data_IF_169834403762
#
_entry.id   IF_169834403762
#
_cell.length_a   1.000
_cell.length_b   1.000
_cell.length_c   1.000
_cell.angle_alpha   90.00
_cell.angle_beta   90.00
_cell.angle_gamma   90.00
#
_symmetry.space_group_name_H-M   'P 1'
#
loop_
_entity.id
_entity.type
_entity.pdbx_description
1 polymer ?
#
# COMPACT_ATOMS: atom_id res chain seq x y z
N UNK A 1 -26.90 -17.77 -49.43
CA UNK A 1 -26.80 -19.21 -49.73
C UNK A 1 -25.35 -18.70 -49.27
N UNK A 2 -25.18 -19.23 -48.04
CA UNK A 2 -25.52 -19.99 -47.25
C UNK A 2 -25.46 -19.56 -45.78
N UNK A 3 -26.12 -19.46 -45.01
CA UNK A 3 -26.65 -19.54 -43.18
C UNK A 3 -25.71 -18.53 -42.55
N UNK A 4 -26.42 -17.55 -41.59
CA UNK A 4 -25.62 -17.09 -40.46
C UNK A 4 -26.93 -16.74 -39.64
N UNK A 5 -27.20 -17.97 -39.07
CA UNK A 5 -28.54 -18.17 -37.59
C UNK A 5 -27.84 -18.75 -36.76
N UNK A 6 -27.95 -18.92 -35.38
CA UNK A 6 -27.31 -19.20 -34.16
C UNK A 6 -26.28 -18.97 -33.45
N UNK A 7 -26.01 -18.10 -32.45
CA UNK A 7 -24.93 -17.98 -31.53
C UNK A 7 -25.72 -16.67 -30.93
N UNK A 8 -26.72 -16.08 -30.45
CA UNK A 8 -26.80 -15.52 -29.23
C UNK A 8 -27.35 -16.22 -27.84
N UNK A 9 -26.24 -15.55 -26.82
CA UNK A 9 -26.65 -16.42 -25.50
C UNK A 9 -25.44 -17.59 -25.23
N UNK A 10 -24.64 -17.18 -24.15
CA UNK A 10 -24.08 -17.57 -23.50
C UNK A 10 -23.11 -17.11 -22.62
N UNK A 11 -23.58 -16.07 -21.76
CA UNK A 11 -23.44 -15.15 -20.68
C UNK A 11 -23.06 -16.17 -19.58
N UNK A 12 -22.14 -16.04 -19.16
CA UNK A 12 -21.33 -17.02 -18.32
C UNK A 12 -22.06 -16.75 -17.07
N UNK A 13 -23.25 -17.55 -16.38
CA UNK A 13 -23.64 -17.40 -15.40
C UNK A 13 -22.99 -17.48 -13.70
N UNK A 14 -22.90 -16.23 -13.12
CA UNK A 14 -22.14 -16.20 -11.62
C UNK A 14 -22.52 -17.43 -10.54
N UNK A 15 -24.02 -17.94 -10.87
CA UNK A 15 -24.46 -19.30 -9.92
C UNK A 15 -23.52 -20.41 -10.57
N UNK A 16 -22.78 -20.52 -11.94
CA UNK A 16 -22.00 -21.58 -11.48
C UNK A 16 -20.18 -21.63 -11.04
N UNK A 17 -20.19 -20.51 -11.04
CA UNK A 17 -18.99 -20.30 -10.56
C UNK A 17 -19.04 -20.08 -8.57
N UNK A 18 -20.39 -19.78 -8.49
CA UNK A 18 -20.93 -20.09 -6.65
C UNK A 18 -20.53 -21.80 -6.82
N UNK A 19 -21.38 -22.54 -7.90
CA UNK A 19 -21.36 -23.91 -7.27
C UNK A 19 -20.09 -24.83 -7.50
N UNK A 20 -19.06 -24.40 -8.16
CA UNK A 20 -17.65 -25.07 -8.10
C UNK A 20 -16.77 -24.69 -6.95
N UNK A 21 -17.47 -23.28 -6.15
CA UNK A 21 -16.50 -22.69 -5.10
C UNK A 21 -17.36 -23.96 -3.95
N UNK A 22 -18.45 -24.10 -3.84
CA UNK A 22 -19.27 -25.06 -3.14
C UNK A 22 -18.68 -26.37 -3.31
N UNK A 23 -18.48 -26.94 -4.14
CA UNK A 23 -17.89 -28.32 -4.21
C UNK A 23 -16.55 -28.42 -4.00
N UNK A 24 -16.06 -27.06 -4.21
CA UNK A 24 -14.68 -27.40 -3.70
C UNK A 24 -14.27 -27.13 -1.97
N UNK A 25 -15.03 -26.37 -1.37
CA UNK A 25 -15.55 -26.15 -0.08
C UNK A 25 -16.11 -27.23 0.44
N UNK A 26 -16.89 -27.79 -0.42
CA UNK A 26 -17.78 -29.71 0.24
C UNK A 26 -16.19 -30.42 0.45
N UNK A 27 -15.44 -30.64 -0.83
CA UNK A 27 -14.57 -31.45 -1.05
C UNK A 27 -13.27 -31.64 0.23
N UNK A 28 -13.16 -30.09 0.61
CA UNK A 28 -12.34 -30.46 1.83
C UNK A 28 -13.04 -30.35 3.04
N UNK A 29 -14.59 -31.04 3.28
CA UNK A 29 -15.05 -30.86 4.27
C UNK A 29 -16.11 -32.42 4.04
N UNK A 30 -15.75 -32.91 3.55
CA UNK A 30 -16.11 -34.41 3.89
C UNK A 30 -15.28 -35.75 3.46
N UNK A 31 -15.26 -36.77 3.84
CA UNK A 31 -16.32 -37.64 4.61
C UNK A 31 -15.46 -38.62 5.73
N UNK A 32 -15.93 -38.36 6.66
CA UNK A 32 -15.58 -39.69 7.92
C UNK A 32 -16.23 -39.28 9.07
N UNK A 33 -17.77 -40.13 9.75
CA UNK A 33 -18.06 -39.63 10.78
C UNK A 33 -17.07 -40.08 11.48
N UNK A 34 -16.01 -39.06 12.48
CA UNK A 34 -15.95 -39.34 14.01
C UNK A 34 -15.04 -37.59 13.98
N UNK A 35 -15.41 -36.82 15.26
CA UNK A 35 -15.14 -35.43 15.06
C UNK A 35 -13.92 -35.51 15.52
N UNK A 36 -13.16 -34.53 15.16
CA UNK A 36 -11.57 -34.31 14.83
C UNK A 36 -11.76 -32.50 14.73
N UNK A 37 -11.44 -32.13 15.63
CA UNK A 37 -10.70 -30.72 15.73
C UNK A 37 -10.43 -30.09 14.77
N UNK A 38 -10.85 -29.33 14.28
CA UNK A 38 -10.11 -28.98 13.02
C UNK A 38 -9.19 -27.64 13.47
N UNK A 39 -7.60 -28.03 12.89
CA UNK A 39 -6.79 -27.58 13.52
C UNK A 39 -6.51 -25.92 12.61
N UNK A 40 -5.81 -24.98 13.76
CA UNK A 40 -5.41 -23.55 12.59
C UNK A 40 -4.87 -23.48 11.56
N UNK A 41 -4.04 -24.65 10.81
CA UNK A 41 -3.94 -24.99 9.52
C UNK A 41 -4.66 -25.00 8.51
N UNK A 42 -6.39 -25.44 9.24
CA UNK A 42 -7.40 -25.14 8.21
C UNK A 42 -8.01 -23.74 7.59
N UNK A 43 -7.96 -23.10 8.88
CA UNK A 43 -8.82 -21.41 8.53
C UNK A 43 -7.43 -20.76 7.45
N UNK A 44 -6.58 -20.78 8.06
CA UNK A 44 -4.91 -20.33 7.72
C UNK A 44 -4.60 -20.46 6.41
N UNK A 45 -5.37 -22.21 5.78
CA UNK A 45 -5.70 -22.04 4.67
C UNK A 45 -6.85 -21.00 3.35
N UNK A 46 -7.75 -21.63 3.93
CA UNK A 46 -9.19 -20.63 3.47
C UNK A 46 -8.82 -19.41 3.60
N UNK A 47 -8.33 -18.71 4.58
CA UNK A 47 -7.74 -17.18 4.16
C UNK A 47 -6.86 -17.15 3.09
N UNK A 48 -5.74 -17.63 3.33
CA UNK A 48 -4.91 -17.67 2.12
C UNK A 48 -5.95 -18.23 0.89
N UNK A 49 -6.48 -18.30 0.74
CA UNK A 49 -7.54 -19.17 -0.62
C UNK A 49 -8.34 -17.72 -1.20
N UNK A 50 -8.90 -17.20 0.02
CA UNK A 50 -9.71 -16.15 -0.43
C UNK A 50 -9.04 -15.09 -0.69
N UNK A 51 -7.82 -15.06 0.00
CA UNK A 51 -6.78 -13.65 -0.31
C UNK A 51 -6.22 -13.91 -1.94
N UNK A 52 -6.27 -15.04 -2.45
CA UNK A 52 -5.54 -15.36 -3.88
C UNK A 52 -6.47 -15.04 -4.57
N UNK A 53 -7.76 -15.59 -4.17
CA UNK A 53 -8.99 -15.41 -5.35
C UNK A 53 -9.62 -13.86 -5.64
N UNK A 54 -8.97 -12.93 -4.08
CA UNK A 54 -9.02 -11.24 -4.46
C UNK A 54 -8.15 -11.21 -5.13
N UNK A 55 -6.52 -11.70 -5.32
CA UNK A 55 -5.21 -10.86 -6.18
C UNK A 55 -5.58 -11.56 -7.83
N UNK A 56 -6.71 -12.28 -8.29
CA UNK A 56 -6.90 -12.50 -9.59
C UNK A 56 -7.76 -11.94 -9.90
N UNK A 57 -9.15 -11.21 -9.24
CA UNK A 57 -10.27 -10.20 -9.57
C UNK A 57 -9.75 -8.68 -9.61
N UNK A 58 -8.80 -8.54 -8.44
CA UNK A 58 -8.61 -7.16 -8.91
C UNK A 58 -7.38 -6.87 -10.11
N UNK A 59 -6.69 -8.06 -10.70
CA UNK A 59 -5.75 -7.65 -11.38
C UNK A 59 -6.60 -7.33 -12.62
N UNK A 60 -8.07 -8.08 -12.71
CA UNK A 60 -8.45 -8.42 -14.03
C UNK A 60 -9.28 -6.97 -14.24
N UNK A 61 -9.62 -5.96 -12.76
CA UNK A 61 -10.04 -5.26 -13.25
C UNK A 61 -9.27 -3.83 -13.49
N UNK A 62 -7.45 -3.69 -13.32
CA UNK A 62 -6.84 -3.09 -13.31
C UNK A 62 -6.42 -2.90 -15.19
N UNK A 63 -6.58 -4.30 -15.31
CA UNK A 63 -6.03 -4.96 -16.35
C UNK A 63 -6.91 -4.51 -17.65
N UNK A 64 -8.28 -4.15 -17.36
CA UNK A 64 -9.39 -4.12 -18.90
C UNK A 64 -8.88 -2.66 -19.22
N UNK A 65 -8.61 -1.88 -18.66
CA UNK A 65 -8.47 0.03 -19.20
C UNK A 65 -7.05 -0.27 -20.23
N UNK A 66 -6.88 -0.19 -20.98
CA UNK A 66 -5.56 0.74 -22.04
C UNK A 66 -4.25 -0.68 -22.08
N UNK A 67 -4.02 -1.29 -23.02
CA UNK A 67 -2.83 -1.85 -23.88
C UNK A 67 -3.35 -2.59 -25.18
N UNK A 68 -3.54 -2.86 -26.10
CA UNK A 68 -2.71 -3.53 -26.95
C UNK A 68 -1.68 -3.79 -27.37
N UNK A 69 -0.49 -4.49 -26.84
CA UNK A 69 0.56 -5.27 -27.68
C UNK A 69 1.58 -6.45 -26.43
N UNK A 70 1.24 -7.54 -26.37
CA UNK A 70 1.91 -8.86 -26.59
C UNK A 70 2.98 -8.93 -27.19
N UNK A 71 3.72 -8.75 -27.05
CA UNK A 71 5.00 -9.99 -27.81
C UNK A 71 5.47 -10.85 -26.62
N UNK A 72 6.17 -11.93 -27.47
CA UNK A 72 6.43 -13.12 -26.19
C UNK A 72 7.86 -12.77 -25.64
N UNK A 73 7.94 -12.90 -24.46
CA UNK A 73 9.15 -13.14 -23.79
C UNK A 73 10.10 -14.59 -23.82
N UNK A 74 10.01 -15.13 -24.47
CA UNK A 74 10.79 -16.49 -24.71
C UNK A 74 12.34 -16.42 -24.89
N UNK A 75 13.33 -15.84 -24.24
CA UNK A 75 15.04 -16.98 -24.79
C UNK A 75 15.74 -16.03 -23.94
N UNK A 76 16.04 -16.34 -22.64
CA UNK A 76 17.29 -15.92 -21.88
C UNK A 76 18.44 -16.92 -22.08
N UNK A 77 19.23 -16.87 -23.02
CA UNK A 77 20.36 -16.79 -23.61
C UNK A 77 21.15 -15.81 -23.42
N UNK A 78 22.40 -16.58 -22.58
CA UNK A 78 23.59 -16.21 -22.19
C UNK A 78 24.57 -15.24 -23.50
N UNK A 79 24.79 -14.49 -24.18
CA UNK A 79 26.09 -14.20 -24.84
C UNK A 79 27.34 -12.85 -24.10
N UNK A 80 28.48 -12.97 -24.03
CA UNK A 80 29.28 -13.23 -23.11
C UNK A 80 29.81 -11.18 -23.28
N UNK A 81 30.13 -10.31 -23.03
CA UNK A 81 31.49 -9.54 -23.47
C UNK A 81 31.71 -8.26 -24.58
N UNK A 82 32.23 -7.48 -24.33
CA UNK A 82 32.96 -6.75 -25.41
C UNK A 82 31.89 -5.13 -25.59
N UNK A 83 31.98 -4.48 -24.40
CA UNK A 83 31.35 -3.38 -25.32
C UNK A 83 31.43 -2.28 -23.71
N UNK A 84 33.24 -2.02 -24.18
CA UNK A 84 33.46 -0.41 -23.53
C UNK A 84 32.52 0.53 -23.23
N UNK A 85 31.87 0.39 -21.93
CA UNK A 85 30.77 1.39 -20.86
C UNK A 85 31.95 2.18 -20.32
N UNK A 86 32.11 3.34 -21.19
CA UNK A 86 32.57 4.79 -20.18
C UNK A 86 31.27 5.09 -19.29
N UNK A 87 32.49 4.95 -18.19
CA UNK A 87 31.78 4.84 -16.76
C UNK A 87 31.57 6.01 -16.64
N UNK A 88 29.96 7.02 -17.12
CA UNK A 88 29.90 8.29 -16.40
C UNK A 88 29.68 7.66 -14.95
N UNK A 89 30.66 7.79 -14.17
CA UNK A 89 30.15 8.06 -12.57
C UNK A 89 28.85 9.13 -12.62
N UNK A 90 27.55 8.54 -12.87
CA UNK A 90 26.29 9.27 -12.47
C UNK A 90 26.26 8.54 -10.84
N UNK A 91 26.85 9.20 -10.13
CA UNK A 91 26.42 8.96 -9.07
C UNK A 91 24.98 9.28 -8.51
N UNK A 92 24.31 8.66 -8.60
CA UNK A 92 22.87 8.11 -8.74
C UNK A 92 23.00 9.26 -7.25
N UNK A 93 22.62 10.31 -7.34
CA UNK A 93 21.65 10.93 -6.18
C UNK A 93 20.31 10.65 -5.63
N UNK A 94 20.02 10.39 -4.79
CA UNK A 94 18.64 9.89 -4.49
C UNK A 94 17.72 11.18 -4.50
N UNK A 95 16.40 11.24 -4.82
CA UNK A 95 15.73 11.46 -5.00
C UNK A 95 14.50 11.82 -3.75
N UNK A 96 14.30 12.25 -2.91
CA UNK A 96 13.55 12.12 -1.91
C UNK A 96 12.23 13.07 -1.98
N UNK A 97 11.43 12.68 -1.68
CA UNK A 97 9.89 13.23 -1.72
C UNK A 97 9.49 13.68 0.05
N UNK A 98 9.70 14.62 0.34
CA UNK A 98 9.49 15.73 1.82
C UNK A 98 7.84 16.01 2.05
N UNK A 99 7.22 16.00 1.18
CA UNK A 99 5.32 15.88 1.02
C UNK A 99 4.87 15.39 2.34
N UNK A 100 3.88 16.03 2.62
CA UNK A 100 2.86 15.15 3.72
C UNK A 100 2.25 14.31 3.19
N UNK A 101 1.78 13.12 3.29
CA UNK A 101 1.07 11.82 3.16
C UNK A 101 -0.45 13.06 2.20
N UNK A 102 -1.11 12.69 1.08
CA UNK A 102 -2.04 13.16 0.27
C UNK A 102 -1.54 14.50 -0.28
N UNK A 103 -0.50 14.86 -0.38
CA UNK A 103 0.37 15.68 -1.52
C UNK A 103 0.07 15.55 -2.96
N UNK A 104 -0.17 14.09 -3.19
CA UNK A 104 -0.36 13.91 -4.90
C UNK A 104 1.07 12.78 -5.00
N UNK A 105 1.62 12.24 -4.08
CA UNK A 105 3.06 11.51 -3.88
C UNK A 105 2.42 10.35 -4.93
N UNK A 106 1.42 9.64 -5.31
CA UNK A 106 1.15 8.29 -6.02
C UNK A 106 1.36 9.14 -7.45
N UNK A 107 1.23 10.17 -8.00
CA UNK A 107 1.25 11.05 -9.07
C UNK A 107 2.33 11.63 -9.57
N UNK A 108 2.91 11.92 -8.59
CA UNK A 108 4.47 12.85 -8.46
C UNK A 108 5.33 11.36 -8.91
N UNK A 109 5.31 9.88 -8.23
CA UNK A 109 6.23 8.65 -8.43
C UNK A 109 5.91 8.20 -9.55
N UNK A 110 4.43 8.46 -10.36
CA UNK A 110 4.45 7.85 -12.00
C UNK A 110 5.52 9.01 -12.85
N UNK A 111 5.02 10.63 -12.30
CA UNK A 111 6.03 11.20 -13.04
C UNK A 111 7.03 10.85 -13.07
N UNK A 112 8.32 10.67 -11.87
CA UNK A 112 9.63 10.35 -11.66
C UNK A 112 9.66 8.88 -12.52
N UNK A 113 9.16 8.18 -12.51
CA UNK A 113 8.87 6.56 -13.37
C UNK A 113 9.07 6.79 -14.28
N UNK A 114 8.39 7.80 -15.31
CA UNK A 114 7.99 8.32 -16.86
C UNK A 114 9.38 8.91 -16.97
N UNK A 115 10.23 9.73 -16.07
CA UNK A 115 11.34 10.47 -15.77
C UNK A 115 12.74 9.89 -16.14
N UNK A 116 12.51 8.45 -15.86
CA UNK A 116 13.32 7.57 -15.54
C UNK A 116 14.21 7.36 -14.78
N UNK A 117 13.57 7.67 -13.52
CA UNK A 117 13.71 7.58 -12.06
C UNK A 117 13.32 6.69 -11.40
N UNK A 118 13.94 5.57 -11.20
CA UNK A 118 13.47 3.91 -10.69
C UNK A 118 14.15 3.45 -10.13
N UNK A 119 14.35 2.42 -9.21
CA UNK A 119 12.90 1.88 -8.73
C UNK A 119 12.62 3.24 -7.66
N UNK A 120 11.63 3.27 -7.36
CA UNK A 120 10.42 4.25 -6.67
C UNK A 120 10.16 3.56 -5.42
N UNK A 121 10.43 3.75 -4.45
CA UNK A 121 9.38 3.20 -2.71
C UNK A 121 8.65 4.17 -2.58
N UNK A 122 7.20 3.41 -2.68
CA UNK A 122 6.16 4.02 -2.43
C UNK A 122 5.02 2.90 -1.53
N UNK A 123 4.39 3.76 -0.18
CA UNK A 123 3.69 2.36 0.35
C UNK A 123 2.07 2.04 -0.07
N UNK A 124 1.67 2.98 -1.03
CA UNK A 124 0.82 2.34 -2.31
C UNK A 124 0.95 1.80 -3.08
N UNK A 125 1.80 1.54 -3.19
CA UNK A 125 2.08 0.25 -4.37
C UNK A 125 1.84 -0.89 -4.39
N UNK A 126 0.76 -1.33 -5.32
CA UNK A 126 0.55 -2.89 -5.24
C UNK A 126 1.53 -3.82 -5.77
N UNK A 127 1.76 -5.43 -5.11
CA UNK A 127 1.65 -5.15 -3.53
C UNK A 127 2.56 -4.19 -3.05
N UNK A 128 2.14 -3.96 -2.09
CA UNK A 128 3.53 -2.81 -1.12
C UNK A 128 3.29 -4.12 -0.20
N UNK A 129 4.44 -4.84 -0.18
CA UNK A 129 5.30 -5.88 1.28
C UNK A 129 4.68 -5.23 2.26
N UNK A 130 3.84 -5.93 2.95
CA UNK A 130 3.08 -5.85 4.14
C UNK A 130 4.38 -5.42 5.09
N UNK A 131 5.76 -6.21 4.92
CA UNK A 131 7.25 -5.92 5.78
C UNK A 131 7.27 -4.41 5.21
N UNK A 132 7.27 -3.57 4.47
CA UNK A 132 7.77 -2.38 4.33
C UNK A 132 6.76 -1.27 5.31
N UNK A 133 5.53 -1.46 4.94
CA UNK A 133 4.55 -0.83 5.98
C UNK A 133 4.87 -0.79 7.15
N UNK A 134 5.53 -2.35 7.71
CA UNK A 134 5.76 -2.57 9.06
C UNK A 134 7.00 -1.93 9.18
N UNK A 135 8.05 -2.48 8.73
CA UNK A 135 9.54 -1.92 9.16
C UNK A 135 9.18 0.10 8.83
N UNK A 136 8.65 0.90 7.88
CA UNK A 136 8.44 2.31 8.07
C UNK A 136 8.00 2.52 9.48
N UNK A 137 6.72 1.78 9.63
CA UNK A 137 5.84 2.25 11.25
C UNK A 137 7.41 1.86 12.22
N UNK A 138 8.20 0.92 12.10
CA UNK A 138 9.50 0.83 13.13
C UNK A 138 10.48 1.45 13.44
N UNK A 139 10.81 2.09 11.96
CA UNK A 139 11.37 3.06 11.97
C UNK A 139 11.71 4.69 12.61
N UNK A 140 9.94 4.74 12.14
CA UNK A 140 9.44 6.07 12.99
C UNK A 140 9.49 5.80 14.50
N UNK A 141 9.46 5.21 14.95
CA UNK A 141 9.32 4.76 16.35
C UNK A 141 10.74 4.29 17.47
N UNK A 142 11.90 4.84 16.42
CA UNK A 142 13.37 4.33 17.08
C UNK A 142 13.61 5.74 17.21
N UNK A 143 13.98 6.03 18.86
CA UNK A 143 14.52 7.15 19.47
C UNK A 143 16.03 7.57 19.15
N UNK A 144 16.71 6.48 19.04
CA UNK A 144 18.08 6.52 18.87
C UNK A 144 18.54 6.87 17.56
N UNK A 145 19.18 8.15 17.15
CA UNK A 145 19.05 8.49 16.15
C UNK A 145 20.35 8.11 14.96
N UNK A 146 21.55 7.14 15.55
CA UNK A 146 22.49 6.50 14.82
C UNK A 146 21.57 4.87 14.26
N UNK A 147 20.77 4.46 15.17
CA UNK A 147 20.14 3.35 14.80
C UNK A 147 19.05 3.43 13.87
N UNK A 148 17.96 4.60 13.72
CA UNK A 148 17.36 5.32 12.92
C UNK A 148 18.10 5.41 11.51
N UNK A 149 19.36 6.31 11.44
CA UNK A 149 20.56 6.32 10.40
C UNK A 149 20.45 4.47 9.75
N UNK A 150 20.62 3.80 10.71
CA UNK A 150 21.18 2.36 9.76
C UNK A 150 19.82 1.66 9.14
N UNK A 151 18.79 1.95 10.20
CA UNK A 151 17.22 1.43 9.91
C UNK A 151 16.93 2.09 8.98
N UNK A 152 16.98 3.73 8.22
CA UNK A 152 16.74 4.47 7.29
C UNK A 152 17.55 3.34 6.09
N UNK A 153 18.78 3.89 6.24
CA UNK A 153 19.65 3.23 4.81
C UNK A 153 19.31 1.45 4.41
N UNK A 154 18.53 0.91 5.41
CA UNK A 154 18.41 -0.55 5.11
C UNK A 154 17.06 -0.29 4.26
N UNK A 155 16.39 0.27 4.80
CA UNK A 155 14.43 0.54 4.82
C UNK A 155 14.59 1.08 3.05
N UNK A 156 15.67 1.73 2.57
CA UNK A 156 15.78 2.77 1.41
C UNK A 156 16.48 1.56 0.42
N UNK A 157 17.32 0.49 1.08
CA UNK A 157 18.58 0.08 0.02
C UNK A 157 18.00 -0.27 -1.64
N UNK A 158 19.00 0.24 -2.55
CA UNK A 158 18.29 -0.05 -3.84
C UNK A 158 17.58 0.91 -4.85
N UNK A 159 17.08 1.77 -3.92
CA UNK A 159 15.90 3.02 -4.41
C UNK A 159 16.47 3.82 -5.06
N UNK A 160 15.92 4.56 -5.80
CA UNK A 160 16.40 5.95 -6.58
C UNK A 160 15.75 7.28 -6.06
N UNK A 161 14.58 6.95 -5.83
CA UNK A 161 13.28 7.77 -5.35
C UNK A 161 12.97 7.02 -3.93
N UNK A 162 12.60 7.93 -3.05
CA UNK A 162 11.73 7.50 -1.70
C UNK A 162 10.47 8.37 -1.26
N UNK A 163 9.55 7.78 -1.58
CA UNK A 163 8.50 8.59 -1.17
C UNK A 163 7.63 8.18 0.16
N UNK A 164 6.49 8.79 1.07
CA UNK A 164 5.97 8.44 2.21
C UNK A 164 6.87 8.63 3.46
N UNK A 165 6.14 8.13 4.61
CA UNK A 165 6.79 8.06 5.64
C UNK A 165 7.64 6.78 5.53
N UNK A 166 8.82 6.86 6.53
CA UNK A 166 9.33 7.31 7.14
C UNK A 166 10.25 8.62 6.51
N UNK A 167 10.68 8.68 5.20
CA UNK A 167 11.76 9.65 4.50
C UNK A 167 10.84 11.05 4.53
N UNK A 168 9.84 11.19 4.44
CA UNK A 168 9.07 12.50 4.17
C UNK A 168 8.85 13.03 5.40
N UNK A 169 8.92 12.64 6.56
CA UNK A 169 8.94 12.52 8.24
C UNK A 169 10.31 13.25 8.62
N UNK A 170 11.45 12.60 8.28
CA UNK A 170 12.63 12.55 8.92
C UNK A 170 13.61 13.06 7.50
N UNK A 171 13.33 13.89 6.86
CA UNK A 171 14.13 14.45 5.69
C UNK A 171 15.58 15.12 6.72
N UNK A 172 15.47 15.11 7.97
CA UNK A 172 16.86 15.76 8.05
C UNK A 172 17.81 14.43 8.29
N UNK A 173 17.12 12.82 8.34
CA UNK A 173 17.80 11.89 8.52
C UNK A 173 18.45 11.58 7.01
N UNK A 174 17.62 11.68 6.35
CA UNK A 174 17.62 11.76 4.85
C UNK A 174 18.70 12.35 4.11
N UNK A 175 19.07 13.55 4.58
CA UNK A 175 19.90 14.52 3.93
C UNK A 175 21.35 14.11 4.54
N UNK A 176 21.36 13.62 6.03
CA UNK A 176 22.45 13.16 6.28
C UNK A 176 22.99 12.58 6.01
N UNK A 177 22.10 10.88 5.82
CA UNK A 177 22.33 9.67 4.93
C UNK A 177 22.98 9.94 3.25
N UNK A 178 21.87 10.71 2.63
CA UNK A 178 22.40 11.24 1.18
C UNK A 178 22.22 12.71 1.38
N UNK A 179 23.53 13.47 1.36
CA UNK A 179 23.64 15.36 1.45
C UNK A 179 23.12 15.77 0.23
N UNK A 180 23.38 14.54 -1.23
CA UNK A 180 23.48 15.80 -2.20
C UNK A 180 22.16 15.08 -3.11
N UNK A 181 21.03 14.49 -2.37
CA UNK A 181 20.00 14.43 -2.33
C UNK A 181 18.71 15.37 -3.33
N UNK A 182 18.34 15.27 -4.09
CA UNK A 182 17.05 16.37 -4.30
C UNK A 182 15.96 16.16 -3.81
N UNK A 183 15.95 17.05 -3.40
CA UNK A 183 14.45 16.86 -2.63
C UNK A 183 12.89 17.64 -3.17
N UNK A 184 12.03 16.67 -2.88
CA UNK A 184 11.03 17.14 -3.69
C UNK A 184 10.26 17.58 -2.88
N UNK A 185 9.66 18.87 -2.45
CA UNK A 185 8.58 18.99 -1.49
C UNK A 185 6.99 19.47 -2.18
N UNK A 186 6.19 18.04 -2.48
CA UNK A 186 4.78 18.12 -3.07
C UNK A 186 3.60 18.85 -1.90
N UNK A 187 2.85 19.67 -3.11
CA UNK A 187 2.58 20.71 -1.47
C UNK A 187 0.72 20.64 -2.30
N UNK A 188 0.06 21.24 -1.70
CA UNK A 188 -1.40 21.33 -2.11
C UNK A 188 -1.29 22.48 -2.41
N UNK A 189 -3.02 23.10 -2.61
CA UNK A 189 -2.92 24.67 -2.55
C UNK A 189 -3.08 25.59 -1.57
N UNK A 190 -3.63 24.85 -0.53
CA UNK A 190 -3.59 25.65 0.59
C UNK A 190 -3.73 24.24 2.01
N UNK A 191 -3.05 24.73 3.37
CA UNK A 191 -3.69 23.36 4.56
C UNK A 191 -4.93 23.05 4.36
N UNK A 192 -6.08 23.92 3.72
CA UNK A 192 -7.34 23.15 4.33
C UNK A 192 -7.79 22.45 3.19
N UNK A 193 -7.76 22.48 1.77
CA UNK A 193 -7.45 21.44 0.90
C UNK A 193 -6.50 20.17 1.15
N UNK A 194 -5.21 20.29 1.33
CA UNK A 194 -4.78 19.30 2.35
C UNK A 194 -5.32 18.02 3.24
N UNK A 195 -6.09 18.98 4.46
CA UNK A 195 -7.00 18.14 5.39
C UNK A 195 -8.26 17.74 4.79
N UNK A 196 -9.15 18.01 4.25
CA UNK A 196 -9.78 17.90 3.64
C UNK A 196 -9.94 16.20 2.90
N UNK A 197 -8.96 16.28 2.29
CA UNK A 197 -7.77 15.15 1.30
C UNK A 197 -7.79 14.40 2.39
N UNK A 198 -6.93 14.65 3.78
CA UNK A 198 -7.00 13.17 4.30
C UNK A 198 -7.82 13.12 4.81
N UNK A 199 -8.79 13.55 5.81
CA UNK A 199 -9.97 13.00 6.18
C UNK A 199 -11.15 12.31 4.76
N UNK A 200 -10.71 13.12 3.65
CA UNK A 200 -11.42 12.43 2.74
C UNK A 200 -11.33 10.91 2.24
N UNK A 201 -10.19 9.94 3.01
CA UNK A 201 -9.72 8.60 2.88
C UNK A 201 -11.19 7.98 3.82
N UNK A 202 -11.72 8.63 4.62
CA UNK A 202 -13.22 8.13 5.08
C UNK A 202 -12.48 7.23 6.21
N UNK A 203 -12.62 5.93 6.69
CA UNK A 203 -11.99 5.45 7.66
C UNK A 203 -10.71 5.71 8.36
N UNK A 204 -10.72 6.55 9.56
CA UNK A 204 -9.13 6.41 9.89
C UNK A 204 -8.47 5.71 10.63
N UNK A 205 -7.67 5.21 10.03
CA UNK A 205 -6.42 4.09 10.44
C UNK A 205 -6.13 4.12 11.76
N UNK A 206 -6.07 5.35 12.93
CA UNK A 206 -5.93 5.15 13.89
C UNK A 206 -7.62 4.63 14.80
N UNK A 207 -8.41 4.82 13.95
CA UNK A 207 -10.01 3.75 14.99
C UNK A 207 -9.72 2.27 15.60
N UNK A 208 -9.43 2.71 17.07
CA UNK A 208 -10.05 0.81 17.52
C UNK A 208 -10.82 0.37 16.80
N UNK A 209 -12.06 0.79 16.05
CA UNK A 209 -13.01 -0.23 15.43
C UNK A 209 -12.18 -0.40 14.29
N UNK A 210 -11.37 0.21 13.84
CA UNK A 210 -10.88 -0.38 12.20
C UNK A 210 -9.44 -1.29 12.43
N UNK A 211 -8.97 -1.09 13.52
CA UNK A 211 -7.83 -1.77 14.55
C UNK A 211 -8.36 -3.51 14.81
N UNK A 212 -9.64 -3.22 15.65
CA UNK A 212 -10.58 -4.51 15.63
C UNK A 212 -11.41 -5.07 14.57
N UNK A 213 -12.17 -4.33 14.33
CA UNK A 213 -12.59 -5.15 13.44
C UNK A 213 -12.08 -5.31 11.16
N UNK A 214 -10.74 -5.40 11.54
CA UNK A 214 -9.50 -5.46 10.20
C UNK A 214 -8.73 -6.51 11.13
N UNK A 215 -8.65 -7.10 12.09
CA UNK A 215 -7.54 -7.47 13.12
C UNK A 215 -7.13 -8.75 12.05
N UNK A 216 -7.99 -9.39 11.76
CA UNK A 216 -7.49 -10.73 11.35
C UNK A 216 -7.35 -10.60 9.44
N UNK A 217 -6.84 -9.10 9.06
CA UNK A 217 -6.81 -8.65 7.75
C UNK A 217 -5.21 -8.44 7.27
N UNK A 218 -4.40 -8.93 6.85
CA UNK A 218 -2.84 -8.92 6.53
C UNK A 218 -3.01 -7.18 5.99
N UNK A 219 -1.91 -6.89 6.92
CA UNK A 219 -1.42 -5.49 6.60
C UNK A 219 -2.32 -4.43 7.53
N UNK A 220 -3.59 -4.48 8.17
CA UNK A 220 -4.11 -3.46 8.68
C UNK A 220 -3.55 -3.11 10.07
N UNK A 221 -3.18 -4.02 10.99
CA UNK A 221 -2.68 -3.66 12.20
C UNK A 221 -1.11 -3.02 11.70
N UNK A 222 -0.66 -3.09 10.82
CA UNK A 222 0.76 -2.74 10.74
C UNK A 222 0.53 -1.18 10.21
N UNK A 223 -0.78 -0.36 8.95
CA UNK A 223 -1.43 0.67 8.58
C UNK A 223 -1.43 0.99 9.33
N UNK A 224 -2.30 0.89 10.77
CA UNK A 224 -2.81 1.26 11.94
C UNK A 224 -1.30 1.72 12.61
N UNK A 225 -0.63 1.05 12.76
CA UNK A 225 1.01 1.17 13.54
C UNK A 225 1.55 2.31 13.08
N UNK A 226 1.79 2.30 11.78
CA UNK A 226 2.58 3.07 10.98
C UNK A 226 1.55 4.90 11.01
N UNK A 227 0.56 5.02 10.67
CA UNK A 227 -0.20 6.30 11.15
C UNK A 227 -0.05 6.44 12.49
N UNK A 228 -0.04 5.47 13.88
CA UNK A 228 0.05 5.93 14.86
C UNK A 228 1.07 6.87 15.27
N UNK A 229 2.23 5.69 14.62
CA UNK A 229 3.86 6.53 15.20
C UNK A 229 4.02 7.64 14.10
N UNK A 230 3.67 7.98 12.62
CA UNK A 230 3.68 9.34 12.15
C UNK A 230 2.83 10.17 12.72
N UNK A 231 1.70 9.88 13.69
CA UNK A 231 1.14 10.94 14.05
C UNK A 231 1.87 11.64 15.04
N UNK A 232 2.19 10.46 16.26
CA UNK A 232 3.17 10.63 17.58
C UNK A 232 4.50 11.28 17.19
N UNK A 233 4.99 11.20 16.45
CA UNK A 233 6.30 11.58 16.13
C UNK A 233 6.04 13.41 15.21
N UNK A 234 5.08 13.84 14.64
CA UNK A 234 4.85 14.66 14.40
C UNK A 234 4.60 15.31 15.21
N UNK A 235 3.61 15.02 16.46
CA UNK A 235 3.13 15.86 17.60
C UNK A 235 4.31 16.48 18.36
N UNK A 236 5.03 15.41 19.06
CA UNK A 236 6.25 15.71 19.52
C UNK A 236 7.43 16.52 18.55
N UNK A 237 7.55 16.59 17.55
CA UNK A 237 8.42 16.91 16.87
C UNK A 237 7.92 18.24 16.60
N UNK A 238 7.11 18.89 16.42
CA UNK A 238 6.18 20.68 16.52
C UNK A 238 5.35 20.66 17.63
N UNK A 239 5.38 20.29 18.58
CA UNK A 239 4.84 20.22 19.77
C UNK A 239 2.66 20.49 19.41
N UNK A 240 2.67 19.87 18.67
CA UNK A 240 1.04 19.73 17.92
C UNK A 240 -0.14 19.01 19.06
N UNK A 241 -0.95 19.71 19.37
CA UNK A 241 -2.17 19.21 20.35
C UNK A 241 -3.07 17.70 19.53
N UNK A 242 -3.26 17.93 18.13
CA UNK A 242 -3.97 17.17 16.94
C UNK A 242 -2.87 17.23 15.80
N UNK A 243 -2.54 15.98 15.67
CA UNK A 243 -2.25 15.48 13.79
C UNK A 243 -3.15 14.35 13.32
N UNK A 244 -3.31 14.75 11.85
CA UNK A 244 -3.33 15.71 11.34
C UNK A 244 -3.92 17.11 11.46
N UNK A 245 -3.04 18.33 10.99
CA UNK A 245 -3.99 19.82 11.76
C UNK A 245 -3.03 20.74 10.44
N UNK A 246 -4.02 21.67 10.13
CA UNK A 246 -3.54 23.11 9.29
C UNK A 246 -2.06 23.22 9.82
N UNK A 247 -1.80 23.50 11.30
CA UNK A 247 -0.72 23.77 11.82
C UNK A 247 0.71 22.64 11.46
N UNK A 248 0.13 21.18 11.65
CA UNK A 248 1.19 20.29 10.80
C UNK A 248 1.43 20.52 9.31
N UNK A 249 0.70 21.07 8.59
CA UNK A 249 0.86 21.37 7.28
C UNK A 249 1.93 22.36 7.13
N UNK A 250 1.40 23.56 8.10
CA UNK A 250 2.45 24.98 7.69
C UNK A 250 3.79 24.32 8.27
N UNK A 251 3.92 24.46 9.56
CA UNK A 251 5.18 23.26 10.55
C UNK A 251 6.06 22.89 9.76
N UNK A 252 5.73 21.77 8.55
CA UNK A 252 6.36 20.43 8.22
C UNK A 252 6.79 21.08 6.67
N UNK A 253 5.72 22.07 5.90
CA UNK A 253 6.41 22.79 4.84
C UNK A 253 7.43 23.84 5.28
N UNK A 254 7.69 24.51 6.32
CA UNK A 254 8.24 25.67 6.59
C UNK A 254 9.67 24.86 6.98
N UNK A 255 9.67 23.70 7.81
CA UNK A 255 10.37 22.95 8.08
C UNK A 255 11.10 22.87 6.93
N UNK A 256 10.67 21.80 6.02
CA UNK A 256 11.70 21.39 5.11
C UNK A 256 12.22 22.41 3.99
N UNK A 257 11.55 23.65 4.03
CA UNK A 257 12.20 24.70 2.83
C UNK A 257 13.20 25.21 4.07
N UNK A 258 13.50 25.67 5.54
CA UNK A 258 14.91 25.80 6.68
C UNK A 258 15.45 24.67 6.32
N UNK A 259 15.74 23.61 6.37
CA UNK A 259 16.43 22.40 6.70
C UNK A 259 16.96 22.06 5.02
N UNK A 260 16.20 22.35 3.72
CA UNK A 260 16.74 21.54 2.61
C UNK A 260 17.92 22.91 2.17
N UNK A 261 19.10 22.38 1.72
CA UNK A 261 19.82 23.80 1.01
C UNK A 261 19.52 24.15 -0.21
N UNK A 262 19.79 25.63 -0.56
CA UNK A 262 19.08 26.29 -1.80
C UNK A 262 19.54 25.17 -2.69
N UNK A 263 18.97 25.14 -4.23
CA UNK A 263 19.44 24.26 -5.31
C UNK A 263 18.94 23.04 -5.03
N UNK A 264 19.15 22.15 -3.55
CA UNK A 264 18.42 20.67 -3.58
C UNK A 264 16.69 20.87 -3.42
N UNK A 265 16.00 21.87 -3.39
CA UNK A 265 14.52 21.98 -3.12
C UNK A 265 13.71 22.38 -4.72
N UNK A 266 12.65 21.40 -4.91
CA UNK A 266 11.49 21.76 -5.55
C UNK A 266 10.49 21.40 -4.59
N UNK A 267 9.46 22.77 -4.77
CA UNK A 267 8.23 23.01 -4.21
C UNK A 267 7.22 22.72 -5.73
N UNK A 268 6.16 21.51 -5.64
CA UNK A 268 5.90 20.90 -6.83
C UNK A 268 4.42 20.70 -6.81
N UNK A 269 3.49 20.79 -7.42
CA UNK A 269 2.03 20.25 -7.72
C UNK A 269 2.04 19.90 -8.87
N UNK A 270 0.90 18.22 -9.11
CA UNK A 270 0.90 17.99 -10.40
C UNK A 270 0.58 19.20 -11.47
N UNK A 271 -0.40 20.50 -11.09
CA UNK A 271 -0.67 20.97 -11.96
C UNK A 271 0.55 22.11 -12.81
N UNK A 272 1.38 21.98 -12.27
CA UNK A 272 2.61 22.45 -12.70
C UNK A 272 3.02 21.58 -13.92
N UNK A 273 2.80 20.77 -14.16
CA UNK A 273 2.99 19.82 -15.49
C UNK A 273 4.84 19.30 -15.25
N UNK A 274 5.00 18.70 -16.51
CA UNK A 274 6.30 18.15 -16.59
C UNK A 274 7.66 19.05 -16.17
N UNK A 275 7.91 20.28 -16.88
CA UNK A 275 8.56 21.04 -17.22
C UNK A 275 9.69 21.43 -15.50
N UNK A 276 8.78 21.58 -14.45
CA UNK A 276 9.94 22.42 -13.72
C UNK A 276 10.63 21.19 -12.86
N UNK A 277 9.62 20.03 -13.07
CA UNK A 277 10.07 18.51 -12.42
C UNK A 277 11.20 18.28 -13.24
N UNK A 278 11.36 18.08 -14.61
CA UNK A 278 12.31 17.46 -15.58
C UNK A 278 13.45 18.26 -15.25
N UNK A 279 13.29 19.35 -15.59
CA UNK A 279 14.09 20.75 -15.34
C UNK A 279 15.25 20.67 -14.02
N UNK A 280 14.15 20.34 -12.83
CA UNK A 280 14.81 19.67 -12.11
C UNK A 280 15.62 18.67 -11.48
N UNK A 281 15.38 17.39 -12.37
CA UNK A 281 15.80 16.57 -12.42
C UNK A 281 17.10 16.31 -13.73
N UNK A 282 17.23 17.42 -14.28
CA UNK A 282 18.28 17.32 -15.53
C UNK A 282 17.57 16.10 -16.78
N UNK A 283 16.61 15.96 -16.74
CA UNK A 283 15.90 14.93 -17.50
C UNK A 283 14.77 15.93 -18.64
N UNK A 284 15.01 14.87 -19.76
CA UNK A 284 14.29 15.73 -20.74
C UNK A 284 12.98 15.70 -20.63
N UNK A 285 11.73 16.68 -21.54
CA UNK A 285 10.60 17.20 -21.25
C UNK A 285 9.85 15.91 -21.66
N UNK A 286 8.58 15.01 -21.39
CA UNK A 286 8.15 14.40 -22.19
C UNK A 286 7.10 15.06 -22.78
N UNK A 287 7.24 14.72 -24.83
CA UNK A 287 6.56 15.69 -25.39
C UNK A 287 4.92 15.33 -25.73
N UNK A 288 4.39 14.14 -25.14
CA UNK A 288 3.53 13.72 -25.65
C UNK A 288 2.40 13.09 -25.45
N UNK A 289 2.38 13.43 -23.53
CA UNK A 289 2.37 12.36 -22.53
C UNK A 289 1.74 13.71 -21.64
N UNK A 290 0.31 14.14 -20.86
CA UNK A 290 0.42 14.66 -20.16
C UNK A 290 0.58 14.22 -18.04
N UNK A 291 1.06 15.32 -18.00
CA UNK A 291 1.51 15.01 -16.51
C UNK A 291 0.15 13.62 -15.94
N UNK A 292 1.09 12.68 -15.09
CA UNK A 292 -0.17 11.35 -14.90
C UNK A 292 -0.98 12.47 -13.49
N UNK A 293 -2.07 11.84 -13.44
CA UNK A 293 -3.18 12.14 -12.25
C UNK A 293 -3.86 10.89 -12.06
N UNK A 294 -3.20 10.21 -10.89
CA UNK A 294 -3.68 9.00 -10.16
C UNK A 294 -4.71 9.22 -8.80
N UNK A 295 -5.51 8.12 -9.10
CA UNK A 295 -6.57 8.64 -7.84
C UNK A 295 -6.94 7.53 -6.71
N UNK A 296 -5.32 7.76 -6.33
CA UNK A 296 -5.33 6.87 -4.94
C UNK A 296 -6.52 6.93 -3.65
N UNK A 297 -7.14 8.13 -3.77
CA UNK A 297 -8.13 8.11 -2.48
C UNK A 297 -9.68 7.28 -2.84
N UNK A 298 -9.63 7.15 -4.01
CA UNK A 298 -10.91 6.13 -4.19
C UNK A 298 -10.53 4.82 -3.93
N UNK A 299 -9.23 4.04 -4.62
CA UNK A 299 -8.13 3.16 -3.87
C UNK A 299 -8.60 2.83 -2.73
N UNK A 300 -7.74 3.52 -2.02
CA UNK A 300 -7.28 3.06 -0.69
C UNK A 300 -8.73 3.41 0.33
N UNK A 301 -9.60 4.08 -0.03
CA UNK A 301 -11.18 3.86 0.38
C UNK A 301 -11.77 2.60 0.55
N UNK A 302 -11.72 2.09 -0.72
CA UNK A 302 -12.13 0.29 -1.46
C UNK A 302 -11.68 -0.57 -0.54
N UNK A 303 -10.21 -0.29 -0.60
CA UNK A 303 -8.91 -1.40 0.30
C UNK A 303 -9.43 -1.39 1.74
N UNK A 304 -9.61 -0.14 2.62
CA UNK A 304 -9.88 -0.05 3.74
C UNK A 304 -12.09 -0.28 4.46
N UNK A 305 -12.42 -0.54 3.33
CA UNK A 305 -13.92 -0.95 3.14
C UNK A 305 -13.83 -2.30 3.22
N UNK A 306 -13.26 -3.07 2.39
CA UNK A 306 -13.21 -4.61 1.99
C UNK A 306 -12.40 -5.09 2.84
N UNK A 307 -11.14 -4.30 3.44
CA UNK A 307 -10.66 -4.75 4.70
C UNK A 307 -11.74 -4.98 6.42
N UNK A 308 -12.27 -3.69 6.35
CA UNK A 308 -13.29 -4.02 7.72
C UNK A 308 -13.92 -4.85 6.80
N UNK A 309 -14.93 -4.95 6.16
CA UNK A 309 -16.40 -6.14 5.87
C UNK A 309 -15.79 -7.21 6.12
N UNK A 310 -14.38 -8.01 5.86
CA UNK A 310 -13.62 -9.34 5.34
C UNK A 310 -13.60 -9.25 7.16
N UNK A 311 -12.73 -8.81 7.60
CA UNK A 311 -12.54 -8.78 9.09
C UNK A 311 -13.90 -9.25 10.53
N UNK A 312 -14.44 -8.18 9.59
CA UNK A 312 -15.69 -8.42 10.21
C UNK A 312 -16.53 -9.83 10.15
N UNK A 313 -16.26 -10.34 9.16
CA UNK A 313 -17.13 -11.49 8.86
C UNK A 313 -16.04 -12.87 9.78
N UNK A 314 -14.65 -13.23 9.49
CA UNK A 314 -14.13 -13.50 10.34
C UNK A 314 -14.33 -13.51 11.79
N UNK A 315 -14.36 -12.14 11.86
CA UNK A 315 -15.23 -12.47 13.82
C UNK A 315 -16.70 -12.64 14.14
N UNK A 316 -17.80 -12.58 13.35
CA UNK A 316 -18.65 -13.35 12.93
C UNK A 316 -18.78 -14.32 13.38
N UNK A 317 -17.80 -15.33 12.32
CA UNK A 317 -18.11 -16.74 11.99
C UNK A 317 -17.13 -17.35 13.16
N UNK A 318 -16.16 -16.35 14.30
CA UNK A 318 -15.49 -17.00 15.21
C UNK A 318 -16.83 -16.61 16.32
N UNK A 319 -17.51 -16.13 15.95
CA UNK A 319 -18.34 -15.92 17.50
C UNK A 319 -19.60 -16.83 17.51
N UNK A 320 -20.19 -16.90 16.22
CA UNK A 320 -20.85 -18.03 15.62
C UNK A 320 -20.18 -19.17 16.05
N UNK A 321 -18.90 -19.47 15.61
CA UNK A 321 -18.29 -20.86 16.23
C UNK A 321 -18.13 -20.88 17.65
N UNK A 322 -17.80 -20.15 18.28
CA UNK A 322 -17.81 -20.39 19.72
C UNK A 322 -19.05 -20.52 20.60
N UNK A 323 -20.45 -19.80 19.76
CA UNK A 323 -21.78 -20.13 20.64
C UNK A 323 -21.94 -21.25 20.70
N UNK A 324 -22.14 -22.23 19.03
CA UNK A 324 -22.25 -23.65 18.87
C UNK A 324 -21.27 -24.51 19.51
N UNK A 325 -20.46 -23.96 19.75
CA UNK A 325 -19.07 -24.94 20.90
C UNK A 325 -20.10 -25.09 21.93
N UNK A 326 -19.68 -23.88 22.70
CA UNK A 326 -20.32 -23.74 23.92
C UNK A 326 -21.77 -24.30 24.26
N UNK A 327 -22.71 -24.25 23.16
CA UNK A 327 -23.87 -24.90 23.08
C UNK A 327 -24.01 -26.20 23.25
N UNK A 328 -22.96 -26.96 22.64
CA UNK A 328 -23.00 -28.61 22.75
C UNK A 328 -22.36 -29.21 23.63
N UNK A 329 -21.34 -28.31 24.05
CA UNK A 329 -20.56 -28.62 25.93
C UNK A 329 -21.54 -28.68 26.61
N UNK A 330 -22.81 -27.82 26.55
CA UNK A 330 -23.89 -27.48 28.16
C UNK A 330 -24.37 -28.43 27.74
N UNK A 331 -24.86 -29.02 26.67
CA UNK A 331 -26.13 -30.32 26.44
C UNK A 331 -25.33 -31.43 26.48
N UNK A 332 -24.06 -31.55 26.46
CA UNK A 332 -23.37 -33.07 26.96
C UNK A 332 -23.28 -32.99 28.29
N UNK A 333 -22.85 -31.86 29.05
CA UNK A 333 -22.75 -31.57 30.66
C UNK A 333 -24.03 -32.48 31.30
N UNK A 334 -24.84 -31.43 30.83
CA UNK A 334 -26.33 -31.44 31.12
C UNK A 334 -27.31 -32.90 31.11
N UNK A 335 -26.95 -33.85 30.10
CA UNK A 335 -27.09 -34.97 29.55
C UNK A 335 -26.75 -35.81 30.30
N UNK A 336 -25.07 -35.63 31.23
CA UNK A 336 -24.63 -36.51 31.89
C UNK A 336 -24.75 -36.52 33.39
N UNK A 337 -25.27 -35.08 33.78
CA UNK A 337 -26.02 -34.99 35.30
C UNK A 337 -27.63 -35.67 35.27
N UNK A 338 -28.46 -36.04 34.17
CA UNK A 338 -29.83 -36.50 34.61
C UNK A 338 -29.76 -37.88 34.13
N UNK A 339 -28.25 -38.70 34.41
CA UNK A 339 -28.29 -40.11 34.27
C UNK A 339 -27.57 -40.82 35.20
N UNK A 340 -27.17 -39.73 36.32
CA UNK A 340 -26.93 -39.94 37.94
C UNK A 340 -27.82 -39.51 38.38
#
# INVERSE_FOLDING_TARGET
>A
MIDAENSFTTMANPERKLATLMTTVSFTLGTNGHATTASCSTMERLIMSLALFHNTSANLMLYKEHSPHHRNVSNFRRKNHSRTFLLALFVKSLTSQAGLPRTSTTSLKKGLEILGVTPCFHLGDPPAPISRVKESARVLAIQDRNERLKALKKLYDGFEAVFEPPASALVDDMLTIYPNAKVILSVRKNPQVWLASYHGLGIDLRSKWYRILGYWIPGVIHSSDLIVAWSKYYAEKFNLEEVPSEDLYHEHNQWVHDIVPAGQLLEYQPSMGWEPLARFLNRPVPKDEPFPRVNEAAFLRNVKRVAMGLGSLVWLCLFVGLYYAGSMAWSMSASETLVE
#
